data_IF_202574622779
#
_entry.id   IF_202574622779
#
_cell.length_a   1.000
_cell.length_b   1.000
_cell.length_c   1.000
_cell.angle_alpha   90.00
_cell.angle_beta   90.00
_cell.angle_gamma   90.00
#
_symmetry.space_group_name_H-M   'P 1'
#
loop_
_entity.id
_entity.type
_entity.pdbx_description
1 polymer ?
#
# COMPACT_ATOMS: atom_id res chain seq x y z
N UNK A 1 -1.73 -11.60 20.32
CA UNK A 1 -0.96 -12.02 19.24
C UNK A 1 -2.52 -12.76 18.53
N UNK A 2 -2.64 -13.65 19.03
CA UNK A 2 -3.59 -14.48 18.56
C UNK A 2 -5.07 -14.51 18.33
N UNK A 3 -5.22 -13.48 18.69
CA UNK A 3 -6.57 -12.81 18.56
C UNK A 3 -6.57 -11.71 17.40
N UNK A 4 -5.47 -11.26 17.09
CA UNK A 4 -5.76 -10.01 16.08
C UNK A 4 -5.06 -10.60 14.58
N UNK A 5 -4.27 -11.91 14.71
CA UNK A 5 -3.87 -13.10 13.38
C UNK A 5 -5.51 -13.26 13.06
N UNK A 6 -6.28 -13.64 13.85
CA UNK A 6 -7.50 -14.31 13.60
C UNK A 6 -8.87 -13.29 13.01
N UNK A 7 -8.80 -11.47 13.54
CA UNK A 7 -9.04 -10.77 13.22
C UNK A 7 -8.29 -10.34 11.21
N UNK A 8 -7.21 -10.38 11.34
CA UNK A 8 -6.72 -9.87 9.84
C UNK A 8 -7.22 -11.17 8.84
N UNK A 9 -7.22 -12.68 9.49
CA UNK A 9 -7.59 -14.21 8.78
C UNK A 9 -9.08 -13.82 8.08
N UNK A 10 -10.01 -13.37 9.30
CA UNK A 10 -11.48 -13.01 8.89
C UNK A 10 -11.41 -11.87 7.83
N UNK A 11 -10.53 -10.61 8.40
CA UNK A 11 -10.97 -9.70 7.23
C UNK A 11 -11.07 -9.90 5.99
N UNK A 12 -10.07 -11.38 5.78
CA UNK A 12 -9.06 -11.59 4.60
C UNK A 12 -10.36 -12.22 4.33
N UNK A 13 -10.96 -13.19 4.61
CA UNK A 13 -11.65 -14.25 4.37
C UNK A 13 -13.46 -13.36 3.67
N UNK A 14 -13.43 -12.31 4.35
CA UNK A 14 -15.06 -11.39 4.06
C UNK A 14 -14.97 -10.24 2.57
N UNK A 15 -13.52 -10.49 2.33
CA UNK A 15 -13.04 -9.62 0.49
C UNK A 15 -13.38 -10.92 -0.34
N UNK A 16 -13.63 -11.49 -0.22
CA UNK A 16 -14.05 -12.78 -1.30
C UNK A 16 -15.13 -13.09 -1.82
N UNK A 17 -16.22 -12.32 -2.07
CA UNK A 17 -17.53 -11.95 -2.46
C UNK A 17 -17.39 -12.48 -3.99
N UNK A 18 -17.89 -13.90 -4.07
CA UNK A 18 -18.20 -13.85 -5.38
C UNK A 18 -19.17 -13.56 -6.11
N UNK A 19 -18.54 -12.53 -6.77
CA UNK A 19 -19.58 -11.73 -8.13
C UNK A 19 -19.35 -12.84 -9.43
N UNK A 20 -20.77 -12.46 -9.16
CA UNK A 20 -20.97 -13.56 -10.53
C UNK A 20 -20.54 -13.49 -12.13
N UNK A 21 -19.36 -13.88 -12.38
CA UNK A 21 -18.30 -13.44 -13.29
C UNK A 21 -18.69 -14.16 -14.94
N UNK A 22 -19.00 -13.32 -15.71
CA UNK A 22 -18.99 -13.56 -17.14
C UNK A 22 -17.50 -14.46 -17.40
N UNK A 23 -17.59 -15.55 -18.22
CA UNK A 23 -16.24 -17.21 -17.99
C UNK A 23 -15.63 -16.31 -18.88
N UNK A 24 -14.39 -15.49 -17.96
CA UNK A 24 -12.75 -15.36 -18.43
C UNK A 24 -11.77 -16.31 -18.88
N UNK A 25 -11.89 -16.62 -20.28
CA UNK A 25 -11.11 -17.77 -20.43
C UNK A 25 -9.50 -17.73 -20.91
N UNK A 26 -8.47 -18.66 -20.58
CA UNK A 26 -7.10 -18.50 -21.41
C UNK A 26 -6.61 -17.36 -21.01
N UNK A 27 -5.19 -16.37 -21.34
CA UNK A 27 -4.35 -15.66 -21.07
C UNK A 27 -5.19 -14.29 -19.99
N UNK A 28 -5.96 -13.63 -19.84
CA UNK A 28 -6.77 -13.07 -19.52
C UNK A 28 -7.17 -13.70 -18.17
N UNK A 29 -7.53 -14.79 -17.99
CA UNK A 29 -7.80 -15.60 -16.56
C UNK A 29 -6.49 -15.37 -16.11
N UNK A 30 -5.72 -16.02 -16.50
CA UNK A 30 -4.07 -16.41 -16.14
C UNK A 30 -3.59 -14.89 -15.30
N UNK A 31 -3.29 -13.39 -16.20
CA UNK A 31 -3.42 -12.02 -15.79
C UNK A 31 -3.81 -11.68 -14.53
N UNK A 32 -5.74 -12.21 -14.73
CA UNK A 32 -6.60 -11.04 -13.34
C UNK A 32 -6.19 -12.48 -12.37
N UNK A 33 -5.97 -13.32 -12.45
CA UNK A 33 -5.63 -14.36 -10.77
C UNK A 33 -4.16 -13.99 -10.34
N UNK A 34 -3.34 -13.62 -11.27
CA UNK A 34 -1.69 -13.44 -11.32
C UNK A 34 -2.27 -11.78 -10.08
N UNK A 35 -2.62 -10.46 -11.12
CA UNK A 35 -3.18 -9.84 -10.58
C UNK A 35 -3.91 -9.45 -9.11
N UNK A 36 -4.94 -10.20 -8.83
CA UNK A 36 -5.55 -10.51 -7.93
C UNK A 36 -4.38 -10.95 -6.35
N UNK A 37 -3.61 -12.47 -6.85
CA UNK A 37 -2.91 -12.52 -6.04
C UNK A 37 -2.10 -11.59 -5.56
N UNK A 38 -1.38 -10.58 -6.64
CA UNK A 38 -0.38 -9.32 -6.27
C UNK A 38 -0.50 -8.62 -5.62
N UNK A 39 -1.67 -8.14 -5.76
CA UNK A 39 -2.64 -7.01 -5.02
C UNK A 39 -2.25 -6.97 -3.64
N UNK A 40 -2.27 -8.18 -2.99
CA UNK A 40 -1.85 -8.18 -1.50
C UNK A 40 -0.77 -8.36 -1.01
N UNK A 41 0.16 -8.63 -2.42
CA UNK A 41 1.49 -8.45 -2.33
C UNK A 41 2.89 -7.15 -1.37
N UNK A 42 1.95 -6.05 -1.65
CA UNK A 42 2.68 -4.88 -1.24
C UNK A 42 2.49 -4.67 0.47
N UNK A 43 0.61 -4.83 0.22
CA UNK A 43 0.37 -4.92 2.05
C UNK A 43 1.13 -5.90 3.10
N UNK A 44 1.15 -7.00 2.83
CA UNK A 44 1.51 -8.01 3.47
C UNK A 44 3.44 -7.48 3.34
N UNK A 45 4.05 -7.99 2.51
CA UNK A 45 5.58 -7.29 2.57
C UNK A 45 5.46 -6.02 3.62
N UNK A 46 4.76 -5.13 3.70
CA UNK A 46 4.93 -3.97 4.43
C UNK A 46 4.50 -4.54 6.00
N UNK A 47 3.54 -5.04 6.00
CA UNK A 47 3.23 -5.61 7.28
C UNK A 47 4.32 -6.36 7.69
N UNK A 48 5.50 -7.32 7.34
CA UNK A 48 5.81 -8.12 7.60
C UNK A 48 7.52 -7.37 7.84
N UNK A 49 7.94 -6.46 7.01
CA UNK A 49 9.14 -5.61 7.42
C UNK A 49 8.77 -4.66 8.58
N UNK A 50 7.50 -4.25 8.69
CA UNK A 50 7.01 -3.38 10.11
C UNK A 50 7.03 -4.65 11.57
N UNK A 51 7.24 -5.76 11.50
CA UNK A 51 6.82 -6.54 12.13
C UNK A 51 8.18 -7.46 12.42
N UNK A 52 9.02 -7.28 11.86
CA UNK A 52 10.29 -7.85 11.58
C UNK A 52 11.15 -6.67 11.96
N UNK A 53 11.02 -5.41 11.81
CA UNK A 53 12.21 -4.35 12.26
C UNK A 53 11.25 -3.91 13.31
N UNK A 54 10.47 -4.31 14.00
CA UNK A 54 9.48 -3.79 15.57
C UNK A 54 9.04 -2.58 15.75
N UNK A 55 8.72 -2.28 14.05
CA UNK A 55 8.27 -0.85 14.12
C UNK A 55 6.58 -0.21 14.26
N UNK A 56 6.65 -0.62 15.44
CA UNK A 56 5.13 0.05 15.78
C UNK A 56 4.66 1.35 15.22
N UNK A 57 5.14 2.18 15.62
CA UNK A 57 4.93 3.29 14.69
C UNK A 57 4.21 3.65 13.20
N UNK A 58 5.06 2.21 12.64
CA UNK A 58 5.06 2.08 11.02
C UNK A 58 3.33 1.14 10.83
N UNK A 59 3.78 0.08 11.57
CA UNK A 59 1.80 -0.26 12.06
C UNK A 59 1.25 0.53 12.28
N UNK A 60 1.45 1.49 13.11
CA UNK A 60 0.25 2.57 13.39
C UNK A 60 -0.13 3.17 12.10
N UNK A 61 0.87 3.63 11.59
CA UNK A 61 0.62 4.17 10.40
C UNK A 61 0.23 3.87 9.16
N UNK A 62 0.45 2.87 8.65
CA UNK A 62 0.14 1.40 7.80
C UNK A 62 -1.38 1.07 7.83
N UNK A 63 -1.56 0.81 9.22
CA UNK A 63 -3.05 0.64 9.39
C UNK A 63 -4.18 1.82 8.84
N UNK A 64 -3.66 2.69 9.64
CA UNK A 64 -4.63 4.27 9.24
C UNK A 64 -4.61 4.16 7.55
N UNK A 65 -3.45 4.09 6.83
CA UNK A 65 -3.44 4.25 5.72
C UNK A 65 -4.06 3.41 4.66
N UNK A 66 -3.98 2.24 5.43
CA UNK A 66 -5.09 0.58 4.82
C UNK A 66 -6.35 1.44 5.03
N UNK A 67 -6.64 1.69 6.28
CA UNK A 67 -8.05 1.61 6.60
C UNK A 67 -8.96 2.55 5.78
N UNK A 68 -7.95 4.01 5.92
CA UNK A 68 -8.56 5.34 4.72
C UNK A 68 -8.62 4.89 3.54
N UNK A 69 -7.94 4.14 2.80
CA UNK A 69 -7.57 4.00 1.57
C UNK A 69 -8.90 2.95 1.40
N UNK A 70 -9.74 1.59 1.98
CA UNK A 70 -10.71 1.11 1.67
C UNK A 70 -11.99 2.11 1.83
N UNK A 71 -11.87 2.53 3.51
CA UNK A 71 -13.00 3.25 3.52
C UNK A 71 -13.45 4.11 2.23
N UNK A 72 -12.61 5.42 1.62
CA UNK A 72 -12.71 5.77 0.69
C UNK A 72 -13.18 4.99 -0.79
N UNK A 73 -12.16 4.23 -1.01
CA UNK A 73 -12.39 3.07 -2.04
C UNK A 73 -14.26 2.76 -1.91
N UNK A 74 -14.43 2.14 -1.35
CA UNK A 74 -15.78 1.67 -1.41
C UNK A 74 -17.14 2.64 -1.25
N UNK A 75 -16.22 4.54 -0.35
CA UNK A 75 -17.55 5.12 -0.33
C UNK A 75 -16.88 5.77 -2.20
N UNK A 76 -16.40 6.03 -2.18
CA UNK A 76 -16.75 6.22 -3.87
C UNK A 76 -16.93 5.29 -4.66
N UNK A 77 -17.12 4.01 -4.35
CA UNK A 77 -18.11 3.10 -5.04
C UNK A 77 -19.53 2.80 -5.10
N UNK A 78 -19.74 3.13 -3.81
CA UNK A 78 -21.04 3.49 -3.76
C UNK A 78 -21.35 4.65 -4.15
N UNK A 79 -20.72 5.92 -4.17
CA UNK A 79 -21.30 7.55 -4.99
C UNK A 79 -21.37 7.09 -6.06
N UNK A 80 -20.47 7.10 -6.91
CA UNK A 80 -20.05 7.33 -8.27
C UNK A 80 -20.74 5.91 -9.20
N UNK A 81 -21.22 4.60 -8.73
CA UNK A 81 -22.30 3.47 -9.35
C UNK A 81 -21.74 3.49 -10.59
N UNK A 82 -20.43 3.60 -11.01
CA UNK A 82 -19.71 3.23 -12.46
C UNK A 82 -19.91 1.92 -13.22
N UNK A 83 -20.53 1.69 -14.02
CA UNK A 83 -20.54 0.11 -14.70
C UNK A 83 -19.05 -0.23 -15.01
N UNK A 84 -18.83 -1.82 -14.78
CA UNK A 84 -17.72 -2.04 -15.30
C UNK A 84 -16.98 -2.27 -16.51
N UNK A 85 -16.49 -2.46 -17.77
CA UNK A 85 -15.80 -2.74 -18.72
C UNK A 85 -16.55 -3.75 -19.43
N UNK A 86 -16.97 -4.84 -18.38
CA UNK A 86 -17.11 -6.12 -18.21
C UNK A 86 -19.14 -6.22 -18.16
N UNK A 87 -19.47 -5.16 -17.75
CA UNK A 87 -20.90 -5.40 -17.42
C UNK A 87 -20.79 -6.18 -16.16
N UNK A 88 -20.14 -6.88 -15.60
CA UNK A 88 -19.86 -7.23 -14.01
C UNK A 88 -20.98 -7.29 -13.39
N UNK A 89 -21.01 -5.50 -12.99
CA UNK A 89 -21.43 -5.11 -12.02
C UNK A 89 -21.27 -3.09 -11.86
N UNK A 90 -21.75 -2.23 -11.07
CA UNK A 90 -21.56 -1.13 -11.09
C UNK A 90 -20.77 -0.56 -10.04
N UNK A 91 -19.94 -1.29 -9.72
CA UNK A 91 -19.20 -0.44 -8.77
C UNK A 91 -17.55 -0.28 -9.17
N UNK A 92 -17.15 -0.12 -10.52
CA UNK A 92 -15.71 -0.07 -11.37
C UNK A 92 -14.99 0.53 -10.68
N UNK A 93 -15.37 1.84 -10.14
CA UNK A 93 -14.46 3.27 -9.53
C UNK A 93 -14.67 3.62 -8.26
N UNK A 94 -13.16 3.67 -7.83
CA UNK A 94 -12.04 3.15 -8.18
C UNK A 94 -11.73 1.40 -7.91
N UNK A 95 -10.90 1.41 -8.66
CA UNK A 95 -10.33 0.22 -8.65
C UNK A 95 -9.84 0.01 -7.05
N UNK A 96 -10.36 -1.26 -6.21
CA UNK A 96 -9.37 -1.25 -4.96
C UNK A 96 -8.61 -2.18 -4.60
N UNK A 97 -8.00 -3.46 -5.72
CA UNK A 97 -6.62 -3.98 -6.03
C UNK A 97 -5.48 -3.00 -6.40
N UNK A 98 -6.29 -1.95 -7.16
CA UNK A 98 -5.14 -0.72 -7.49
C UNK A 98 -4.70 -0.33 -6.21
N UNK A 99 -5.70 0.17 -5.42
CA UNK A 99 -5.77 1.20 -3.96
C UNK A 99 -4.81 0.73 -2.82
N UNK A 100 -4.99 -0.78 -2.96
CA UNK A 100 -4.38 -1.52 -1.77
C UNK A 100 -3.12 -1.84 -1.92
N UNK A 101 -2.94 -2.07 -3.19
CA UNK A 101 -1.25 -2.46 -3.89
C UNK A 101 -0.87 -1.11 -3.80
N UNK A 102 -1.02 0.00 -4.13
CA UNK A 102 -0.60 1.18 -4.62
C UNK A 102 -0.08 2.03 -2.50
N UNK A 103 -1.40 1.74 -1.70
CA UNK A 103 -0.71 2.31 -0.69
C UNK A 103 -0.14 0.93 0.27
N UNK A 104 0.11 -0.18 -0.32
CA UNK A 104 1.39 -0.71 0.19
C UNK A 104 3.04 -0.59 -0.45
N UNK A 105 2.63 -0.22 -0.99
CA UNK A 105 3.97 0.38 -2.18
C UNK A 105 4.58 1.69 -1.75
N UNK A 106 3.37 2.49 -1.99
CA UNK A 106 3.58 4.28 -1.14
C UNK A 106 4.00 4.09 0.33
N UNK A 107 3.60 3.22 1.41
CA UNK A 107 4.26 3.45 2.29
C UNK A 107 5.67 2.44 2.32
N UNK A 108 5.81 1.40 1.61
CA UNK A 108 7.21 1.31 1.92
C UNK A 108 8.17 1.98 1.39
N UNK A 109 7.72 2.37 0.19
CA UNK A 109 8.72 3.72 -0.38
C UNK A 109 8.74 4.70 0.20
N UNK A 110 7.47 5.77 0.96
CA UNK A 110 7.69 6.49 2.12
C UNK A 110 8.08 6.09 3.60
N UNK A 111 8.38 5.13 4.09
CA UNK A 111 8.86 4.81 5.19
C UNK A 111 10.25 4.07 5.48
N UNK A 112 10.50 3.57 4.10
CA UNK A 112 11.96 2.48 4.61
C UNK A 112 12.32 3.22 2.96
N UNK A 113 12.19 4.13 1.97
CA UNK A 113 12.73 4.49 1.02
C UNK A 113 13.11 3.82 -0.49
N UNK A 114 13.71 4.58 -1.39
CA UNK A 114 13.19 4.19 -2.67
C UNK A 114 13.67 3.28 -2.94
N UNK A 115 14.83 2.39 -2.66
CA UNK A 115 15.49 1.20 -3.02
C UNK A 115 14.35 -0.16 -2.48
N UNK A 116 13.81 0.02 -1.59
CA UNK A 116 12.41 -0.84 -1.46
C UNK A 116 11.27 -0.62 -2.26
N UNK A 117 10.91 0.60 -2.83
CA UNK A 117 10.09 1.14 -3.12
C UNK A 117 9.29 1.10 -4.16
N UNK A 118 10.80 0.88 -5.07
CA UNK A 118 10.58 0.80 -6.38
C UNK A 118 10.25 -0.71 -6.94
N UNK A 119 10.98 -1.61 -6.51
CA UNK A 119 10.02 -2.96 -6.73
C UNK A 119 8.66 -3.38 -6.36
N UNK A 120 8.20 -2.32 -5.28
CA UNK A 120 7.05 -2.49 -4.81
C UNK A 120 6.12 -1.68 -5.86
N UNK A 121 6.41 -0.40 -6.17
CA UNK A 121 5.66 0.13 -7.32
C UNK A 121 5.95 -0.36 -8.44
N UNK A 122 6.63 -1.25 -9.29
CA UNK A 122 6.56 -2.49 -10.34
C UNK A 122 5.37 -3.31 -10.18
N UNK A 123 5.41 -3.76 -9.50
CA UNK A 123 4.39 -4.53 -8.72
C UNK A 123 3.14 -4.39 -8.78
N UNK A 124 2.79 -3.11 -7.64
CA UNK A 124 1.29 -2.03 -8.15
C UNK A 124 1.00 -1.89 -9.23
N UNK A 125 1.74 -1.22 -10.31
CA UNK A 125 1.82 -1.17 -11.43
C UNK A 125 1.41 -2.54 -12.18
N UNK A 126 1.96 -3.16 -12.15
CA UNK A 126 1.60 -4.72 -12.53
C UNK A 126 0.20 -5.04 -12.63
N UNK A 127 -0.06 -4.89 -10.84
CA UNK A 127 -1.54 -4.93 -10.73
C UNK A 127 -2.71 -4.39 -11.15
N UNK A 128 -2.40 -2.92 -11.04
CA UNK A 128 -2.91 -1.96 -12.05
C UNK A 128 -3.39 -2.28 -13.58
N UNK A 129 -2.49 -2.55 -14.41
CA UNK A 129 -2.60 -2.87 -15.59
C UNK A 129 -3.54 -4.40 -16.19
N UNK A 130 -3.25 -5.14 -14.81
CA UNK A 130 -4.18 -6.70 -15.39
C UNK A 130 -5.27 -6.30 -15.24
N UNK A 131 -5.58 -5.55 -13.95
CA UNK A 131 -7.23 -4.65 -13.92
C UNK A 131 -7.97 -4.34 -15.26
N UNK A 132 -7.04 -3.75 -16.40
CA UNK A 132 -7.65 -3.33 -17.76
C UNK A 132 -7.35 -4.40 -18.49
N UNK A 133 -6.18 -5.04 -18.36
CA UNK A 133 -5.73 -6.32 -19.50
C UNK A 133 -7.47 -7.56 -19.21
N UNK A 134 -7.96 -7.33 -18.04
CA UNK A 134 -9.09 -8.01 -17.39
C UNK A 134 -10.27 -8.02 -18.12
N UNK A 135 -10.48 -6.64 -18.14
CA UNK A 135 -11.68 -5.99 -18.80
C UNK A 135 -12.15 -5.39 -17.45
N UNK A 136 -11.74 -5.33 -15.89
CA UNK A 136 -12.32 -5.33 -14.84
C UNK A 136 -12.68 -4.15 -14.48
N UNK A 137 -11.88 -2.99 -15.41
CA UNK A 137 -11.28 -1.89 -15.06
C UNK A 137 -11.02 -1.17 -15.56
N UNK A 138 -11.26 0.22 -16.29
CA UNK A 138 -10.77 1.07 -16.97
C UNK A 138 -9.75 2.03 -16.47
N UNK A 139 -8.73 2.57 -17.01
CA UNK A 139 -7.68 3.24 -16.83
C UNK A 139 -8.02 4.58 -15.89
N UNK A 140 -9.10 5.02 -15.70
CA UNK A 140 -9.50 5.96 -15.16
C UNK A 140 -10.00 5.60 -13.56
N UNK A 141 -10.68 3.98 -13.36
CA UNK A 141 -10.23 3.59 -12.38
C UNK A 141 -9.15 3.08 -11.74
N UNK A 142 -8.12 2.53 -12.31
CA UNK A 142 -6.96 2.36 -12.34
C UNK A 142 -5.78 3.75 -12.00
N UNK A 143 -6.07 4.69 -12.49
CA UNK A 143 -5.43 5.88 -11.82
C UNK A 143 -5.86 6.56 -10.79
N UNK A 144 -7.40 6.67 -10.35
CA UNK A 144 -7.88 7.39 -9.08
C UNK A 144 -7.62 6.19 -8.08
N UNK A 145 -7.29 4.85 -8.28
CA UNK A 145 -7.19 3.70 -7.56
C UNK A 145 -5.48 3.89 -6.89
N UNK A 146 -4.64 4.59 -7.64
CA UNK A 146 -3.36 4.28 -7.43
C UNK A 146 -3.20 5.80 -6.94
N UNK A 147 -3.98 7.03 -7.17
CA UNK A 147 -4.00 8.15 -6.17
C UNK A 147 -4.40 8.49 -5.17
N UNK A 148 -5.54 7.35 -4.72
CA UNK A 148 -6.55 7.30 -3.44
C UNK A 148 -5.06 6.26 -2.78
N UNK A 149 -4.74 5.93 -2.55
CA UNK A 149 -3.68 4.44 -2.07
C UNK A 149 -2.43 5.32 -1.60
N UNK A 150 -1.46 5.99 -2.98
CA UNK A 150 -0.51 6.59 -2.41
C UNK A 150 -0.74 7.89 -1.42
N UNK A 151 -1.94 8.51 -1.94
CA UNK A 151 -2.24 9.81 -1.53
C UNK A 151 -2.52 9.48 0.07
N UNK A 152 -3.09 8.18 0.93
CA UNK A 152 -3.02 7.72 2.00
C UNK A 152 -2.23 7.66 2.77
N UNK A 153 -1.09 6.80 1.85
CA UNK A 153 0.07 6.46 2.59
C UNK A 153 0.87 7.39 2.54
N UNK A 154 0.69 8.46 1.66
CA UNK A 154 1.60 10.19 2.09
C UNK A 154 1.03 11.03 3.26
N UNK A 155 -0.06 10.95 3.34
CA UNK A 155 -0.64 11.76 4.41
C UNK A 155 -0.54 10.69 5.78
N UNK A 156 -0.41 9.85 6.02
CA UNK A 156 -0.43 8.84 7.01
C UNK A 156 1.20 8.51 7.80
N UNK A 157 1.81 8.18 6.52
CA UNK A 157 3.19 7.84 6.72
C UNK A 157 4.22 8.60 6.97
N UNK A 158 4.87 8.39 7.88
CA UNK A 158 6.40 9.50 7.54
C UNK A 158 7.90 8.71 7.51
N UNK A 159 9.29 8.47 7.28
CA UNK A 159 10.07 8.17 7.26
C UNK A 159 10.51 7.40 8.56
N UNK A 160 11.30 6.21 8.32
CA UNK A 160 11.87 5.33 9.58
C UNK A 160 12.76 6.24 9.90
N UNK A 161 12.79 7.01 11.07
CA UNK A 161 13.82 7.55 11.99
C UNK A 161 14.56 6.14 12.15
N UNK A 162 15.40 5.90 11.38
CA UNK A 162 17.24 5.44 12.52
C UNK A 162 16.95 6.04 13.56
N UNK A 163 17.31 6.23 14.68
CA UNK A 163 17.78 6.71 15.95
C UNK A 163 19.57 6.79 16.03
N UNK A 164 19.90 7.47 14.78
CA UNK A 164 21.18 8.02 14.55
C UNK A 164 20.85 9.68 14.95
N UNK A 165 21.44 9.93 16.30
CA UNK A 165 21.44 11.28 16.45
C UNK A 165 22.69 11.84 16.48
N UNK A 166 23.07 12.41 15.52
CA UNK A 166 24.28 12.85 15.04
C UNK A 166 24.49 14.10 15.94
N UNK A 167 25.00 14.55 16.87
CA UNK A 167 25.16 15.71 17.27
C UNK A 167 25.97 16.23 17.39
N UNK A 168 26.69 17.18 16.58
CA UNK A 168 27.54 18.22 16.60
C UNK A 168 27.75 19.64 16.92
N UNK A 169 28.00 19.89 17.90
CA UNK A 169 28.57 21.02 18.82
C UNK A 169 29.96 21.63 18.86
N UNK A 170 30.15 23.19 18.44
CA UNK A 170 31.56 23.88 18.77
C UNK A 170 31.45 23.69 20.27
N UNK A 171 32.85 23.31 20.51
CA UNK A 171 33.47 23.73 22.03
C UNK A 171 34.42 24.56 22.14
N UNK A 172 34.29 25.70 22.45
CA UNK A 172 35.08 26.70 22.60
C UNK A 172 35.55 26.97 24.18
N UNK A 173 36.90 26.48 24.52
CA UNK A 173 38.24 26.74 25.93
C UNK A 173 38.77 27.77 25.77
N UNK A 174 39.34 28.36 26.72
CA UNK A 174 39.90 29.70 26.97
C UNK A 174 41.06 28.98 26.35
N UNK A 175 41.66 28.17 25.98
CA UNK A 175 43.05 27.82 25.20
C UNK A 175 42.79 26.20 24.10
N UNK A 176 41.55 26.04 23.79
CA UNK A 176 41.33 25.18 22.65
C UNK A 176 39.77 25.54 22.08
N UNK A 177 39.87 25.28 20.94
CA UNK A 177 38.66 25.44 19.72
C UNK A 177 38.33 24.66 19.36
N UNK A 178 37.50 23.73 19.35
CA UNK A 178 37.26 21.70 18.81
C UNK A 178 35.81 21.84 18.60
N UNK A 179 35.34 20.89 17.68
CA UNK A 179 34.18 20.48 17.36
C UNK A 179 33.81 18.86 18.12
N UNK A 180 32.97 18.80 18.71
CA UNK A 180 32.12 17.42 19.88
C UNK A 180 31.50 16.83 18.74
N UNK A 181 31.86 16.23 18.27
CA UNK A 181 30.83 15.15 17.61
C UNK A 181 29.81 14.18 18.12
N UNK A 182 28.96 13.67 18.33
CA UNK A 182 28.23 12.49 19.09
C UNK A 182 27.46 11.78 18.76
N UNK A 183 27.41 10.75 18.29
CA UNK A 183 26.36 9.81 17.65
C UNK A 183 26.19 8.31 18.46
N UNK A 184 25.04 8.55 18.73
CA UNK A 184 24.46 7.83 19.49
C UNK A 184 23.46 6.28 18.63
N UNK A 185 23.73 5.37 18.63
CA UNK A 185 23.73 3.95 18.08
C UNK A 185 22.16 3.28 18.25
#
# INVERSE_FOLDING_TARGET
>A
MRRILTLIFVLFICLSGKAQEAEISGSRKAVRTSGDVLAFVTPVASLATVLALQDWQGLKQGALAGVSTIGMTYALKYLIKKERPDGSDNHSFPSLHTSVSFTGAAFIQRRYGWKWGIPAYAIASYVGWSRTYAKKHDWWDVVAGAALGAGSAYIFTRPFAKKHNLSISPVASDKHFGIYASMTF
#
